data_IF_080052833903
#
_entry.id   IF_080052833903
#
_cell.length_a   1.000
_cell.length_b   1.000
_cell.length_c   1.000
_cell.angle_alpha   90.00
_cell.angle_beta   90.00
_cell.angle_gamma   90.00
#
_symmetry.space_group_name_H-M   'P 1'
#
loop_
_entity.id
_entity.type
_entity.pdbx_description
1 polymer ?
#
# COMPACT_ATOMS: atom_id res chain seq x y z
N UNK A 1 -5.71 16.69 -16.28
CA UNK A 1 -4.56 16.36 -15.53
C UNK A 1 -4.35 14.80 -16.13
N UNK A 2 -4.04 14.38 -16.50
CA UNK A 2 -3.66 12.70 -16.87
C UNK A 2 -3.12 11.68 -15.25
N UNK A 3 -3.90 11.61 -14.55
CA UNK A 3 -3.68 10.82 -13.50
C UNK A 3 -2.97 9.64 -14.17
N UNK A 4 -1.72 9.30 -13.74
CA UNK A 4 -1.25 8.38 -14.26
C UNK A 4 -1.77 6.65 -13.53
N UNK A 5 -2.53 6.03 -14.73
CA UNK A 5 -3.11 4.71 -14.01
C UNK A 5 -2.29 4.31 -13.21
N UNK A 6 -2.13 4.09 -11.69
CA UNK A 6 -1.05 3.39 -10.58
C UNK A 6 -1.62 2.36 -10.74
N UNK A 7 -1.72 0.89 -10.97
CA UNK A 7 -1.74 0.07 -11.39
C UNK A 7 -1.25 -0.66 -9.77
N UNK A 8 -2.31 -0.90 -8.82
CA UNK A 8 -1.58 -1.11 -7.29
C UNK A 8 -2.08 -2.66 -7.11
N UNK A 9 -1.00 -3.21 -5.91
CA UNK A 9 -1.23 -4.37 -5.06
C UNK A 9 -2.57 -4.26 -4.39
N UNK A 10 -3.00 -5.16 -4.31
CA UNK A 10 -4.49 -5.18 -2.82
C UNK A 10 -3.96 -4.43 -1.15
N UNK A 11 -2.72 -4.71 -1.35
CA UNK A 11 -1.80 -4.34 -0.10
C UNK A 11 -1.58 -2.68 -0.17
N UNK A 12 -1.26 -2.38 -1.35
CA UNK A 12 -0.83 -0.41 -2.14
C UNK A 12 -2.20 0.11 -1.71
N UNK A 13 -3.10 -0.50 -2.25
CA UNK A 13 -4.48 -0.24 -2.29
C UNK A 13 -5.54 0.01 -1.10
N UNK A 14 -5.51 -1.09 -0.15
CA UNK A 14 -5.30 -0.94 1.27
C UNK A 14 -4.86 -0.11 2.37
N UNK A 15 -3.74 -0.02 1.75
CA UNK A 15 -2.75 1.00 2.59
C UNK A 15 -3.48 2.29 2.23
N UNK A 16 -3.77 3.20 1.50
CA UNK A 16 -4.51 3.80 0.98
C UNK A 16 -5.41 4.65 1.96
N UNK A 17 -6.19 3.64 2.32
CA UNK A 17 -7.66 3.77 3.25
C UNK A 17 -7.35 2.99 4.75
N UNK A 18 -6.03 3.02 5.07
CA UNK A 18 -6.16 2.42 6.28
C UNK A 18 -6.44 0.99 7.09
N UNK A 19 -6.50 0.37 5.26
CA UNK A 19 -6.93 -1.31 5.61
C UNK A 19 -6.62 -1.97 5.53
N UNK A 20 -6.94 -3.32 5.87
CA UNK A 20 -6.11 -4.46 5.19
C UNK A 20 -5.74 -4.93 3.95
N UNK A 21 -4.56 -5.74 3.33
CA UNK A 21 -5.15 -6.15 2.15
C UNK A 21 -6.74 -7.24 2.12
N UNK A 22 -6.77 -8.07 3.12
CA UNK A 22 -7.62 -8.75 3.04
C UNK A 22 -9.29 -7.85 3.44
N UNK A 23 -9.58 -6.99 3.99
CA UNK A 23 -10.45 -6.08 4.20
C UNK A 23 -11.05 -5.48 2.84
N UNK A 24 -9.95 -5.29 2.58
CA UNK A 24 -10.35 -4.38 0.59
C UNK A 24 -10.20 -5.32 -0.39
N UNK A 25 -9.67 -6.44 -0.04
CA UNK A 25 -10.48 -7.97 -1.31
C UNK A 25 -11.42 -8.34 -1.08
N UNK A 26 -12.10 -8.44 0.52
CA UNK A 26 -13.76 -8.33 0.71
C UNK A 26 -14.38 -7.77 0.36
N UNK A 27 -14.24 -6.39 -0.15
CA UNK A 27 -15.07 -5.14 -0.33
C UNK A 27 -14.73 -4.98 -1.76
N UNK A 28 -13.76 -5.65 -2.31
CA UNK A 28 -14.27 -5.65 -3.81
C UNK A 28 -14.54 -6.54 -4.28
N UNK A 29 -14.82 -8.10 -3.42
CA UNK A 29 -15.49 -9.26 -3.32
C UNK A 29 -17.07 -9.05 -3.25
N UNK A 30 -17.55 -8.44 -2.54
CA UNK A 30 -19.01 -8.06 -2.02
C UNK A 30 -18.81 -6.67 -3.54
N UNK A 31 -18.48 -6.46 -4.02
CA UNK A 31 -18.84 -5.70 -5.11
C UNK A 31 -19.12 -6.58 -6.66
N UNK A 32 -18.36 -7.64 -6.75
CA UNK A 32 -18.42 -8.79 -7.92
C UNK A 32 -17.62 -8.17 -8.48
N UNK A 33 -16.54 -7.73 -8.06
CA UNK A 33 -15.35 -7.35 -8.71
C UNK A 33 -14.40 -8.24 -8.86
N UNK A 34 -14.38 -9.21 -7.40
CA UNK A 34 -13.87 -9.98 -6.54
C UNK A 34 -14.21 -11.21 -6.66
N UNK A 35 -13.39 -12.27 -6.99
CA UNK A 35 -14.00 -14.13 -6.94
C UNK A 35 -13.22 -14.73 -5.61
N UNK A 36 -14.14 -15.58 -4.97
CA UNK A 36 -13.84 -16.21 -4.15
C UNK A 36 -12.40 -17.10 -3.63
N UNK A 37 -11.76 -16.92 -5.15
CA UNK A 37 -10.34 -17.36 -5.87
C UNK A 37 -9.07 -16.17 -5.45
N UNK A 38 -10.11 -15.24 -5.41
CA UNK A 38 -8.61 -13.99 -5.59
C UNK A 38 -8.34 -13.23 -6.62
N UNK A 39 -9.51 -13.77 -7.29
CA UNK A 39 -9.13 -13.45 -8.84
C UNK A 39 -10.14 -12.10 -9.37
N UNK A 40 -9.89 -11.20 -10.64
CA UNK A 40 -11.00 -10.70 -10.57
C UNK A 40 -11.76 -10.37 -11.35
N UNK A 41 -13.12 -10.74 -11.19
CA UNK A 41 -14.37 -11.23 -12.58
C UNK A 41 -13.82 -10.43 -13.39
N UNK A 42 -14.86 -11.15 -14.99
CA UNK A 42 -14.86 -10.47 -15.46
C UNK A 42 -15.21 -8.88 -15.41
N UNK A 43 -16.41 -8.24 -14.58
CA UNK A 43 -17.28 -7.09 -14.81
C UNK A 43 -16.18 -6.14 -14.23
N UNK A 44 -14.92 -6.60 -13.22
CA UNK A 44 -13.80 -5.82 -12.64
C UNK A 44 -12.67 -5.09 -14.59
N UNK A 45 -12.78 -6.50 -15.17
CA UNK A 45 -11.65 -6.16 -16.54
C UNK A 45 -12.69 -5.27 -17.36
N UNK A 46 -14.05 -5.29 -17.49
CA UNK A 46 -15.05 -4.49 -18.05
C UNK A 46 -15.14 -3.41 -17.53
N UNK A 47 -14.99 -3.14 -16.63
CA UNK A 47 -14.60 -1.57 -16.06
C UNK A 47 -13.47 -1.16 -15.56
N UNK A 48 -12.25 -1.73 -15.88
CA UNK A 48 -10.85 -1.45 -16.04
C UNK A 48 -10.50 -0.89 -14.64
N UNK A 49 -11.38 -2.02 -13.68
CA UNK A 49 -11.10 -1.98 -12.16
C UNK A 49 -9.86 -2.59 -12.11
N UNK A 50 -9.39 -3.94 -12.72
CA UNK A 50 -8.15 -4.74 -12.38
C UNK A 50 -7.77 -5.36 -13.79
N UNK A 51 -6.21 -5.79 -14.04
CA UNK A 51 -5.75 -6.26 -15.09
C UNK A 51 -4.99 -7.47 -13.90
N UNK A 52 -4.98 -8.26 -14.97
CA UNK A 52 -4.13 -9.90 -14.82
C UNK A 52 -2.57 -9.24 -15.71
N UNK A 53 -1.17 -9.30 -14.94
CA UNK A 53 -0.68 -9.61 -15.98
C UNK A 53 0.42 -10.79 -15.14
N UNK A 54 0.75 -11.51 -16.48
CA UNK A 54 1.52 -12.52 -16.46
C UNK A 54 1.17 -13.84 -17.57
N UNK A 55 1.96 -14.89 -18.00
CA UNK A 55 2.07 -15.60 -18.68
C UNK A 55 0.83 -16.68 -17.73
N UNK A 56 -0.10 -18.00 -18.94
CA UNK A 56 -0.30 -18.82 -18.44
C UNK A 56 0.59 -19.97 -17.55
N UNK A 57 0.23 -19.88 -16.34
CA UNK A 57 0.47 -20.90 -15.28
C UNK A 57 1.83 -20.54 -14.36
N UNK A 58 2.48 -19.49 -13.94
CA UNK A 58 3.21 -19.60 -12.95
C UNK A 58 3.43 -17.95 -12.75
N UNK A 59 2.70 -17.15 -11.87
CA UNK A 59 2.25 -15.89 -11.52
C UNK A 59 1.73 -15.03 -11.56
N UNK A 60 0.45 -15.54 -11.96
CA UNK A 60 -0.57 -14.41 -12.16
C UNK A 60 -0.56 -13.41 -11.03
N UNK A 61 -0.01 -12.18 -11.46
CA UNK A 61 -0.31 -10.57 -10.52
C UNK A 61 -1.75 -9.87 -10.93
N UNK A 62 -2.53 -10.13 -10.27
CA UNK A 62 -3.34 -9.12 -10.55
C UNK A 62 -3.07 -7.63 -9.59
N UNK A 63 -3.44 -6.77 -10.76
CA UNK A 63 -3.25 -5.17 -10.31
C UNK A 63 -4.87 -4.14 -9.78
N UNK A 64 -4.92 -3.84 -9.30
CA UNK A 64 -6.06 -3.11 -8.77
C UNK A 64 -6.00 -1.65 -9.51
N UNK A 65 -6.67 -1.19 -10.77
CA UNK A 65 -6.62 0.21 -10.88
C UNK A 65 -7.07 1.61 -9.49
N UNK A 66 -5.90 1.62 -9.40
CA UNK A 66 -6.05 2.88 -7.92
C UNK A 66 -7.02 3.94 -8.11
N UNK A 67 -7.19 4.34 -9.29
CA UNK A 67 -8.38 5.51 -9.62
C UNK A 67 -10.35 5.06 -9.58
N UNK A 68 -10.12 3.72 -10.36
CA UNK A 68 -11.28 3.47 -10.16
C UNK A 68 -11.64 2.18 -9.04
N UNK A 69 -11.03 1.86 -8.49
CA UNK A 69 -10.96 1.08 -6.53
C UNK A 69 -11.06 2.60 -6.02
N UNK A 70 -10.15 3.62 -5.64
CA UNK A 70 -10.42 4.62 -4.84
C UNK A 70 -11.86 5.06 -5.15
N UNK A 71 -12.54 5.80 -6.07
CA UNK A 71 -13.57 5.73 -6.32
C UNK A 71 -14.54 5.11 -5.79
N UNK A 72 -14.54 3.29 -5.76
CA UNK A 72 -15.51 2.78 -5.03
C UNK A 72 -15.51 2.64 -4.06
N UNK A 73 -14.23 2.54 -2.98
CA UNK A 73 -13.69 2.45 -1.78
C UNK A 73 -14.57 3.95 -0.89
N UNK A 74 -14.68 5.24 -1.62
CA UNK A 74 -14.75 5.64 -1.22
C UNK A 74 -16.59 6.23 -1.37
N UNK A 75 -17.28 5.51 -2.12
CA UNK A 75 -18.46 5.44 -2.18
C UNK A 75 -19.00 4.54 -1.39
N UNK A 76 -18.40 3.34 -1.03
CA UNK A 76 -18.34 2.80 0.29
C UNK A 76 -18.48 3.50 1.43
N UNK A 77 -17.77 4.76 1.94
CA UNK A 77 -17.64 5.17 2.99
C UNK A 77 -16.04 5.61 3.69
N UNK A 78 -15.46 4.68 3.03
CA UNK A 78 -14.22 4.96 3.37
C UNK A 78 -13.04 6.30 2.44
N UNK A 79 -12.16 6.82 3.46
CA UNK A 79 -11.80 7.94 2.92
C UNK A 79 -10.14 8.01 3.40
N UNK A 80 -9.63 8.31 2.09
CA UNK A 80 -7.87 7.99 2.06
C UNK A 80 -7.49 8.16 3.33
N UNK A 81 -6.27 7.53 3.66
CA UNK A 81 -5.77 8.09 5.08
C UNK A 81 -5.02 9.53 4.73
N UNK A 82 -5.33 10.78 5.44
CA UNK A 82 -4.40 11.67 5.02
C UNK A 82 -2.66 11.55 5.45
N UNK A 83 -2.16 12.47 4.33
CA UNK A 83 -0.78 12.45 4.33
C UNK A 83 -0.01 12.49 5.64
N UNK A 84 -0.52 13.46 6.13
CA UNK A 84 0.15 13.68 7.89
C UNK A 84 0.14 12.32 8.55
N UNK A 85 -0.99 11.64 8.44
CA UNK A 85 -1.35 10.27 9.40
C UNK A 85 -0.67 9.46 8.82
N UNK A 86 -0.12 9.25 7.60
CA UNK A 86 0.47 8.29 6.85
C UNK A 86 2.20 8.61 7.59
N UNK A 87 2.78 9.62 7.16
CA UNK A 87 3.81 10.08 8.13
C UNK A 87 3.90 9.57 9.33
N UNK A 88 3.01 10.28 10.52
CA UNK A 88 3.08 9.66 11.66
C UNK A 88 3.25 8.32 12.13
N UNK A 89 2.16 7.44 11.33
CA UNK A 89 2.31 6.48 11.62
C UNK A 89 4.00 5.40 11.15
N UNK A 90 4.40 5.65 10.24
CA UNK A 90 5.76 5.71 9.83
C UNK A 90 6.70 5.92 10.55
N UNK A 91 6.53 7.07 10.82
CA UNK A 91 7.62 7.56 12.12
C UNK A 91 7.73 6.89 13.33
N UNK A 92 6.66 6.84 13.80
CA UNK A 92 6.09 5.44 15.07
C UNK A 92 6.53 3.93 15.57
N UNK A 93 6.59 3.45 13.83
CA UNK A 93 6.56 2.38 13.38
C UNK A 93 8.56 2.28 13.85
N UNK A 94 9.13 3.23 12.73
CA UNK A 94 10.44 3.05 12.42
C UNK A 94 11.43 3.48 13.69
N UNK A 95 10.79 4.62 14.44
CA UNK A 95 11.39 4.71 15.77
C UNK A 95 11.28 3.59 16.89
N UNK A 96 9.99 3.14 16.92
CA UNK A 96 9.86 2.06 17.89
C UNK A 96 11.32 0.87 17.66
N UNK A 97 10.99 0.15 16.37
CA UNK A 97 11.60 -0.29 15.61
C UNK A 97 13.34 -0.41 16.53
N UNK A 98 13.80 1.15 15.70
CA UNK A 98 15.04 1.57 16.24
C UNK A 98 14.89 1.37 17.99
N UNK A 99 14.04 2.03 19.08
CA UNK A 99 14.19 1.64 20.42
C UNK A 99 14.59 0.28 21.02
N UNK A 100 14.63 -0.63 20.00
CA UNK A 100 14.25 -2.02 20.19
C UNK A 100 13.45 -2.77 20.00
N UNK A 101 11.78 -2.42 19.91
CA UNK A 101 10.49 -3.55 20.59
C UNK A 101 10.98 -4.38 20.44
N UNK A 102 10.21 -5.41 21.28
CA UNK A 102 10.65 -6.71 21.82
C UNK A 102 9.99 -7.69 20.76
N UNK A 103 8.70 -7.13 20.37
CA UNK A 103 7.35 -7.48 19.83
C UNK A 103 7.66 -7.71 18.20
N UNK A 104 8.88 -7.19 17.64
CA UNK A 104 8.96 -7.19 16.45
C UNK A 104 10.55 -7.96 16.08
N UNK A 105 9.97 -8.41 14.75
CA UNK A 105 11.37 -9.75 14.67
C UNK A 105 11.91 -8.50 13.19
N UNK A 106 11.34 -7.96 12.59
CA UNK A 106 11.59 -6.61 11.40
C UNK A 106 12.53 -5.95 11.91
N UNK A 107 13.54 -5.84 11.21
CA UNK A 107 14.27 -4.40 11.15
C UNK A 107 13.51 -3.20 11.17
N UNK A 108 14.36 -1.90 11.37
CA UNK A 108 13.39 -0.61 10.75
C UNK A 108 13.75 -0.78 9.47
N UNK A 109 15.05 -0.91 9.03
CA UNK A 109 15.17 -1.29 7.63
C UNK A 109 14.51 -2.05 6.46
N UNK A 110 14.09 -3.03 7.15
CA UNK A 110 13.63 -4.20 6.00
C UNK A 110 11.98 -3.50 6.22
N UNK A 111 11.27 -2.87 7.08
CA UNK A 111 9.78 -2.32 6.90
C UNK A 111 10.33 -0.78 6.44
N UNK A 112 11.06 -0.33 6.21
CA UNK A 112 11.16 1.15 5.82
C UNK A 112 11.37 0.79 3.96
N UNK A 113 11.57 -0.55 3.33
CA UNK A 113 11.57 -1.21 2.19
C UNK A 113 10.26 -1.15 1.74
N UNK A 114 9.35 -1.74 2.40
CA UNK A 114 7.74 -1.49 2.19
C UNK A 114 6.84 0.33 2.13
N UNK A 115 7.77 1.15 2.57
CA UNK A 115 7.69 2.47 2.78
C UNK A 115 7.18 3.06 1.35
N UNK A 116 5.97 3.40 1.22
CA UNK A 116 5.80 4.83 -0.05
C UNK A 116 6.44 6.07 -0.53
N UNK A 117 7.24 5.70 -1.46
CA UNK A 117 8.93 6.76 -1.23
C UNK A 117 8.01 8.20 -1.48
N UNK A 118 7.27 8.21 -1.87
CA UNK A 118 6.66 9.75 -1.76
C UNK A 118 6.62 10.19 -0.44
N UNK A 119 5.98 9.10 0.94
CA UNK A 119 6.50 9.91 2.04
C UNK A 119 7.91 9.91 2.30
N UNK A 120 9.15 9.65 1.85
CA UNK A 120 10.52 9.36 2.54
C UNK A 120 10.79 10.66 3.05
N UNK A 121 10.72 12.12 2.77
CA UNK A 121 11.10 13.32 2.75
C UNK A 121 10.42 13.58 3.80
N UNK A 122 9.18 13.46 3.92
CA UNK A 122 8.33 14.09 5.58
C UNK A 122 8.55 12.79 6.75
N UNK A 123 9.11 11.62 5.98
CA UNK A 123 8.90 10.92 7.49
C UNK A 123 10.35 11.21 8.05
N UNK A 124 11.89 11.23 7.40
CA UNK A 124 12.67 11.68 7.77
C UNK A 124 12.68 13.21 8.74
N UNK A 125 12.06 13.71 7.98
CA UNK A 125 12.18 15.08 8.91
C UNK A 125 11.09 15.25 10.02
N UNK A 126 10.26 13.96 10.24
CA UNK A 126 10.05 14.14 11.43
C UNK A 126 10.63 13.25 12.28
N UNK A 127 11.09 11.95 11.56
CA UNK A 127 12.44 11.69 12.36
C UNK A 127 13.12 12.35 13.43
N UNK A 128 13.86 13.12 12.36
CA UNK A 128 14.70 14.41 13.18
C UNK A 128 14.12 15.13 13.80
N UNK A 129 13.40 15.76 13.67
CA UNK A 129 12.42 16.72 14.82
C UNK A 129 12.24 15.96 16.07
N UNK A 130 12.18 14.40 15.91
CA UNK A 130 11.80 13.74 17.23
C UNK A 130 13.07 12.95 17.88
N UNK A 131 14.29 13.52 17.31
CA UNK A 131 15.31 13.11 17.96
C UNK A 131 16.08 11.51 17.62
N UNK A 132 15.12 10.76 16.88
CA UNK A 132 15.59 9.49 16.22
C UNK A 132 16.70 9.33 15.73
N UNK A 133 17.72 8.66 15.82
CA UNK A 133 18.89 8.78 14.78
C UNK A 133 18.76 7.99 13.60
N UNK A 134 18.01 6.58 13.26
CA UNK A 134 17.40 6.15 12.35
C UNK A 134 16.74 7.40 11.24
N UNK A 135 17.44 7.02 9.76
CA UNK A 135 17.20 7.57 8.51
C UNK A 135 16.72 6.75 7.57
N UNK A 136 15.51 6.70 6.91
CA UNK A 136 15.11 6.01 5.82
C UNK A 136 16.10 6.42 4.42
N UNK A 137 16.77 5.57 4.32
CA UNK A 137 17.92 5.72 2.90
C UNK A 137 17.06 5.51 1.11
N UNK A 138 17.23 6.30 0.64
CA UNK A 138 16.31 6.15 -1.06
C UNK A 138 16.36 4.65 -1.11
N UNK A 139 17.73 4.33 -1.56
CA UNK A 139 17.98 2.86 -1.64
C UNK A 139 17.15 1.74 -0.92
N UNK A 140 16.70 1.76 0.02
CA UNK A 140 15.89 0.90 1.02
C UNK A 140 14.20 0.90 -0.09
N UNK A 141 14.06 2.17 -0.28
CA UNK A 141 12.99 1.86 -1.49
C UNK A 141 12.61 1.14 -2.57
N UNK A 142 13.59 1.30 -2.79
CA UNK A 142 14.22 0.55 -4.79
C UNK A 142 14.88 -0.80 -4.16
N UNK A 143 14.64 -2.07 -4.00
CA UNK A 143 15.87 -3.07 -3.95
C UNK A 143 15.91 -3.37 -5.73
N UNK A 144 17.35 -2.87 -6.17
CA UNK A 144 16.91 -2.84 -6.74
C UNK A 144 17.45 -4.62 -7.52
N UNK A 145 16.54 -4.86 -8.41
CA UNK A 145 16.31 -6.21 -9.18
C UNK A 145 17.36 -7.09 -9.37
#
# INVERSE_FOLDING_TARGET
>A
MAATASWLSLTDLGRIYGISAIHCGKTLEHQGWRDRRGRPTQSALDANAAMQTGPHGQGRTVLWNRSVCSQLLEHKGYEPMSRSLQVEQWTQLLEALQAGSPSITATADQMAEEMPGELLEDVNHQLEARGCRYRVSPRALHPSR
#
